data_IF_257732513749
#
_entry.id   IF_257732513749
#
_cell.length_a   1.000
_cell.length_b   1.000
_cell.length_c   1.000
_cell.angle_alpha   90.00
_cell.angle_beta   90.00
_cell.angle_gamma   90.00
#
_symmetry.space_group_name_H-M   'P 1'
#
loop_
_entity.id
_entity.type
_entity.pdbx_description
1 polymer ?
#
# COMPACT_ATOMS: atom_id res chain seq x y z
N UNK A 1 -5.96 10.86 -7.41
CA UNK A 1 -6.57 10.80 -5.53
C UNK A 1 -6.69 10.10 -5.08
N UNK A 2 -6.65 9.20 -3.84
CA UNK A 2 -6.62 8.16 -2.90
C UNK A 2 -8.10 7.48 -3.33
N UNK A 3 -8.40 6.02 -2.88
CA UNK A 3 -9.76 5.94 -3.19
C UNK A 3 -9.84 5.36 -2.40
N UNK A 4 -11.81 5.57 -1.83
CA UNK A 4 -11.99 5.15 -0.25
C UNK A 4 -12.38 3.32 -1.44
N UNK A 5 -12.19 2.50 -0.07
CA UNK A 5 -12.49 1.03 -0.21
C UNK A 5 -13.25 0.97 0.84
N UNK A 6 -14.00 -0.22 0.30
CA UNK A 6 -15.12 -0.80 1.56
C UNK A 6 -14.05 -2.07 1.69
N UNK A 7 -14.26 -2.55 3.22
CA UNK A 7 -13.21 -3.65 4.02
C UNK A 7 -14.06 -5.13 3.57
N UNK A 8 -15.38 -4.73 3.70
CA UNK A 8 -16.28 -6.24 3.20
C UNK A 8 -15.86 -6.72 1.76
N UNK A 9 -15.99 -6.11 1.07
CA UNK A 9 -15.96 -5.97 -0.29
C UNK A 9 -14.25 -6.57 -0.81
N UNK A 10 -13.79 -6.18 -0.35
CA UNK A 10 -12.14 -6.43 -0.32
C UNK A 10 -12.00 -7.82 0.00
N UNK A 11 -12.22 -8.76 1.40
CA UNK A 11 -12.21 -9.68 1.67
C UNK A 11 -13.09 -10.75 1.06
N UNK A 12 -14.52 -10.20 0.41
CA UNK A 12 -14.97 -11.12 -0.38
C UNK A 12 -14.47 -11.12 -1.77
N UNK A 13 -14.10 -10.22 -2.36
CA UNK A 13 -12.82 -10.24 -3.83
C UNK A 13 -11.52 -10.96 -3.31
N UNK A 14 -10.70 -11.33 -1.77
CA UNK A 14 -10.09 -11.78 -1.74
C UNK A 14 -9.80 -13.71 -2.12
N UNK A 15 -11.26 -14.24 -1.26
CA UNK A 15 -12.05 -15.59 -1.45
C UNK A 15 -12.50 -15.79 -2.83
N UNK A 16 -12.93 -14.81 -3.72
CA UNK A 16 -13.50 -15.27 -5.10
C UNK A 16 -12.39 -14.72 -5.93
N UNK A 17 -11.09 -14.41 -6.00
CA UNK A 17 -10.01 -14.77 -6.48
C UNK A 17 -9.02 -15.54 -6.02
N UNK A 18 -9.30 -16.09 -5.05
CA UNK A 18 -8.11 -17.02 -4.62
C UNK A 18 -6.46 -16.63 -4.46
N UNK A 19 -7.21 -15.35 -3.59
CA UNK A 19 -5.70 -14.58 -3.09
C UNK A 19 -5.36 -13.96 -4.09
N UNK A 20 -5.74 -13.84 -5.42
CA UNK A 20 -4.84 -13.02 -6.28
C UNK A 20 -5.41 -11.39 -6.12
N UNK A 21 -6.45 -10.96 -5.15
CA UNK A 21 -6.58 -9.85 -5.00
C UNK A 21 -5.92 -8.88 -4.20
N UNK A 22 -5.31 -9.94 -3.32
CA UNK A 22 -4.23 -9.75 -2.40
C UNK A 22 -2.84 -8.69 -3.25
N UNK A 23 -2.65 -9.09 -4.13
CA UNK A 23 -1.42 -8.36 -5.48
C UNK A 23 -2.14 -7.14 -5.65
N UNK A 24 -3.13 -7.01 -6.09
CA UNK A 24 -3.80 -6.24 -6.47
C UNK A 24 -3.94 -5.19 -5.25
N UNK A 25 -4.28 -5.22 -4.19
CA UNK A 25 -4.39 -4.46 -3.37
C UNK A 25 -3.25 -4.01 -2.50
N UNK A 26 -2.27 -4.70 -3.14
CA UNK A 26 -0.66 -4.51 -2.40
C UNK A 26 -0.12 -3.33 -3.63
N UNK A 27 0.07 -3.72 -5.16
CA UNK A 27 0.22 -3.00 -5.98
C UNK A 27 -0.78 -1.33 -5.67
N UNK A 28 -1.75 -1.65 -5.73
CA UNK A 28 -2.74 -0.10 -5.56
C UNK A 28 -2.77 0.94 -3.90
N UNK A 29 -2.63 -0.10 -3.45
CA UNK A 29 -2.18 1.12 -1.78
C UNK A 29 -0.80 1.29 -1.96
N UNK A 30 0.60 0.27 -2.04
CA UNK A 30 2.15 1.17 -2.83
C UNK A 30 1.97 2.44 -3.14
N UNK A 31 1.57 2.42 -4.49
CA UNK A 31 1.50 3.50 -5.74
C UNK A 31 0.47 4.64 -4.83
N UNK A 32 -0.50 4.33 -4.64
CA UNK A 32 -1.29 5.42 -3.63
C UNK A 32 -0.49 6.46 -2.47
N UNK A 33 0.03 5.67 -1.52
CA UNK A 33 0.71 5.72 -0.64
C UNK A 33 2.16 6.68 -1.21
N UNK A 34 2.84 6.29 -2.02
CA UNK A 34 3.77 7.04 -2.47
C UNK A 34 3.69 7.95 -2.95
N UNK A 35 2.41 8.32 -4.29
CA UNK A 35 2.17 9.37 -4.92
C UNK A 35 1.47 10.60 -3.40
N UNK A 36 0.96 9.64 -2.71
CA UNK A 36 0.47 10.76 -1.21
C UNK A 36 2.31 11.68 -1.02
N UNK A 37 2.79 11.24 -0.89
CA UNK A 37 4.23 11.83 -0.62
C UNK A 37 4.91 13.11 -1.81
N UNK A 38 4.46 13.02 -3.13
CA UNK A 38 4.85 12.91 -4.21
C UNK A 38 6.06 12.20 -4.89
N UNK A 39 5.73 10.65 -4.60
CA UNK A 39 6.76 10.18 -4.97
C UNK A 39 6.38 9.10 -6.06
N UNK A 40 7.60 9.04 -6.51
CA UNK A 40 6.81 7.88 -7.55
C UNK A 40 7.54 6.27 -7.55
N UNK A 41 6.48 5.01 -7.10
CA UNK A 41 7.43 3.63 -7.54
C UNK A 41 7.44 2.89 -8.10
N UNK A 42 8.40 2.43 -9.26
CA UNK A 42 7.69 0.78 -9.74
C UNK A 42 6.92 0.07 -8.49
N UNK A 43 5.83 0.06 -8.47
CA UNK A 43 4.84 -0.78 -7.95
C UNK A 43 4.86 -1.57 -8.32
N UNK A 44 4.58 -1.96 -9.69
CA UNK A 44 4.33 -3.24 -10.28
C UNK A 44 5.92 -4.34 -10.03
N UNK A 45 6.72 -3.95 -10.05
CA UNK A 45 7.90 -4.61 -9.99
C UNK A 45 8.16 -5.38 -8.35
N UNK A 46 7.99 -4.28 -7.91
CA UNK A 46 7.43 -4.89 -6.10
C UNK A 46 6.06 -5.67 -5.78
N UNK A 47 5.12 -5.33 -6.65
CA UNK A 47 4.39 -6.30 -6.71
C UNK A 47 4.80 -7.84 -7.40
N UNK A 48 5.13 -8.25 -8.64
CA UNK A 48 6.01 -9.19 -8.72
C UNK A 48 6.54 -9.81 -7.82
N UNK A 49 7.37 -8.68 -6.94
CA UNK A 49 8.22 -9.61 -5.96
C UNK A 49 7.65 -10.36 -4.43
N UNK A 50 6.62 -9.84 -5.06
CA UNK A 50 5.43 -10.50 -3.45
C UNK A 50 5.26 -11.86 -3.96
N UNK A 51 5.67 -12.55 -5.10
CA UNK A 51 5.26 -13.93 -5.12
C UNK A 51 7.05 -14.54 -5.28
N UNK A 52 7.82 -14.40 -5.29
CA UNK A 52 8.95 -15.29 -4.74
C UNK A 52 9.17 -15.04 -3.15
N UNK A 53 9.70 -16.12 -2.77
CA UNK A 53 9.37 -16.46 -1.53
C UNK A 53 10.09 -16.01 -0.42
N UNK A 54 12.03 -15.77 -1.24
CA UNK A 54 12.63 -14.44 -0.32
C UNK A 54 12.38 -12.89 -0.43
N UNK A 55 11.95 -12.86 -1.98
CA UNK A 55 12.16 -11.46 -2.44
C UNK A 55 10.58 -10.77 -1.65
N UNK A 56 9.86 -11.40 -1.14
CA UNK A 56 8.83 -10.91 -0.93
C UNK A 56 8.38 -10.37 0.27
N UNK A 57 9.77 -10.31 1.35
CA UNK A 57 10.08 -9.70 2.48
C UNK A 57 10.81 -8.40 1.98
N UNK A 58 11.29 -8.22 1.54
CA UNK A 58 11.92 -6.78 0.87
C UNK A 58 10.56 -5.71 0.41
N UNK A 59 9.46 -6.34 -0.62
CA UNK A 59 8.39 -5.93 -0.86
C UNK A 59 7.48 -5.32 0.22
N UNK A 60 7.49 -6.29 1.44
CA UNK A 60 6.69 -6.00 2.37
C UNK A 60 7.22 -4.69 3.45
N UNK A 61 8.41 -5.15 3.03
CA UNK A 61 8.92 -3.83 3.61
C UNK A 61 9.02 -2.79 3.01
N UNK A 62 9.06 -2.60 1.77
CA UNK A 62 8.80 -1.60 0.94
C UNK A 62 7.64 -0.76 1.26
N UNK A 63 6.48 -1.83 1.41
CA UNK A 63 5.01 -1.63 1.70
C UNK A 63 4.65 -0.79 3.03
N UNK A 64 5.58 -1.36 3.93
CA UNK A 64 5.77 -1.03 4.99
C UNK A 64 6.18 0.42 4.83
N UNK A 65 7.04 0.29 4.88
CA UNK A 65 7.89 2.20 4.85
C UNK A 65 7.29 3.04 3.90
N UNK A 66 6.30 3.02 2.89
CA UNK A 66 5.94 3.52 2.18
C UNK A 66 4.71 4.20 3.13
N UNK A 67 3.89 3.30 3.64
CA UNK A 67 2.98 3.69 5.20
C UNK A 67 3.39 4.37 6.19
N UNK A 68 4.71 3.96 6.92
CA UNK A 68 5.12 4.71 7.73
C UNK A 68 5.58 6.54 7.66
N UNK A 69 5.90 6.39 5.95
CA UNK A 69 6.08 7.78 5.39
C UNK A 69 4.64 8.77 5.40
N UNK A 70 4.00 7.90 4.42
CA UNK A 70 2.38 8.47 4.19
C UNK A 70 1.47 9.02 4.83
N UNK A 71 1.49 8.35 6.07
CA UNK A 71 0.79 8.70 7.49
C UNK A 71 1.45 8.80 8.68
N UNK A 72 2.68 9.78 8.59
CA UNK A 72 3.07 10.43 9.44
C UNK A 72 3.40 9.84 10.62
N UNK A 73 4.32 8.44 10.51
CA UNK A 73 4.81 7.26 11.40
C UNK A 73 3.55 7.06 12.26
N UNK A 74 2.27 6.97 11.81
CA UNK A 74 0.88 6.83 12.90
C UNK A 74 1.41 5.23 13.38
N UNK A 75 1.98 4.54 11.81
CA UNK A 75 2.35 3.02 12.63
C UNK A 75 3.95 2.92 11.96
N UNK A 76 5.42 2.58 12.85
CA UNK A 76 6.89 2.60 12.33
C UNK A 76 6.56 1.73 11.64
N UNK A 77 7.23 1.28 10.18
CA UNK A 77 7.71 0.58 9.15
C UNK A 77 8.09 -0.77 9.84
N UNK A 78 8.81 -0.55 10.66
CA UNK A 78 8.97 -2.22 11.80
C UNK A 78 8.41 -2.66 12.07
N UNK A 79 7.30 -2.23 13.24
CA UNK A 79 5.97 -2.98 13.24
C UNK A 79 5.56 -3.71 12.61
N UNK A 80 4.80 -2.51 11.18
CA UNK A 80 4.20 -3.20 9.89
C UNK A 80 4.47 -4.17 9.55
N UNK A 81 5.91 -4.12 9.20
CA UNK A 81 6.74 -5.02 8.26
C UNK A 81 6.82 -6.98 9.43
N UNK A 82 6.71 -6.61 10.56
CA UNK A 82 6.40 -7.88 11.70
C UNK A 82 5.51 -8.05 11.41
N UNK A 83 4.34 -7.55 11.44
CA UNK A 83 2.93 -7.64 11.75
C UNK A 83 2.59 -8.28 9.72
N UNK A 84 3.41 -7.65 8.83
CA UNK A 84 3.24 -8.60 7.43
C UNK A 84 3.33 -9.92 7.36
N UNK A 85 4.76 -10.26 8.10
CA UNK A 85 5.70 -11.23 8.29
C UNK A 85 4.17 -12.46 8.66
N UNK A 86 3.87 -12.11 10.05
CA UNK A 86 3.31 -13.17 10.76
C UNK A 86 1.70 -13.06 11.07
N UNK A 87 1.00 -11.87 10.43
CA UNK A 87 -0.70 -11.37 10.70
C UNK A 87 -0.97 -10.50 9.81
N UNK A 88 -0.46 -11.24 8.33
CA UNK A 88 -0.75 -10.33 7.28
C UNK A 88 -2.19 -9.28 6.97
N UNK A 89 -3.51 -10.17 7.43
CA UNK A 89 -4.57 -9.42 7.52
C UNK A 89 -4.74 -8.22 8.53
N UNK A 90 -3.70 -8.01 9.84
CA UNK A 90 -3.99 -6.83 10.50
C UNK A 90 -3.62 -5.46 9.85
N UNK A 91 -1.94 -5.85 8.92
CA UNK A 91 -1.76 -4.64 7.91
C UNK A 91 -2.82 -4.11 7.02
N UNK A 92 -3.45 -5.31 6.29
CA UNK A 92 -4.69 -4.90 5.61
C UNK A 92 -5.38 -4.41 6.47
N UNK A 93 -5.92 -4.28 7.34
CA UNK A 93 -6.89 -3.71 8.20
C UNK A 93 -6.42 -2.60 9.09
N UNK A 94 -5.48 -1.85 8.84
CA UNK A 94 -4.81 -0.91 9.87
C UNK A 94 -4.28 -0.25 8.46
N UNK A 95 -4.07 -0.37 7.68
CA UNK A 95 -3.83 0.28 6.41
C UNK A 95 -5.05 0.89 5.46
N UNK A 96 -5.90 -0.07 5.71
CA UNK A 96 -7.16 0.50 4.73
C UNK A 96 -8.15 1.52 5.24
N UNK A 97 -8.02 1.27 7.07
CA UNK A 97 -8.26 2.28 7.89
C UNK A 97 -7.73 3.70 7.56
N UNK A 98 -6.42 3.92 7.57
CA UNK A 98 -6.14 5.09 7.30
C UNK A 98 -5.98 5.60 5.95
N UNK A 99 -5.92 4.53 4.85
CA UNK A 99 -6.46 5.01 3.41
C UNK A 99 -7.77 5.65 3.05
N UNK A 100 -8.51 5.01 4.17
CA UNK A 100 -10.23 5.55 4.06
C UNK A 100 -10.26 7.10 4.77
N UNK A 101 -9.26 7.19 5.61
CA UNK A 101 -9.64 8.23 6.31
C UNK A 101 -8.91 9.39 5.63
N UNK A 102 -8.07 8.96 4.96
CA UNK A 102 -7.30 9.94 3.74
C UNK A 102 -7.76 9.90 2.45
N UNK A 103 -8.88 9.33 2.23
CA UNK A 103 -10.10 9.53 1.01
C UNK A 103 -9.86 10.70 0.26
N UNK A 104 -10.18 10.38 -1.04
CA UNK A 104 -10.20 11.88 -1.75
C UNK A 104 -9.03 12.92 -1.69
N UNK A 105 -8.29 12.41 -0.90
CA UNK A 105 -7.16 13.54 -1.32
C UNK A 105 -6.36 12.99 -2.55
N UNK A 106 -6.31 14.36 -3.34
CA UNK A 106 -5.67 15.10 -4.35
C UNK A 106 -3.94 14.66 -4.08
N UNK A 107 -3.85 13.75 -5.23
CA UNK A 107 -2.34 13.51 -5.04
C UNK A 107 -1.57 14.81 -5.68
N UNK A 108 -0.38 15.62 -4.86
CA UNK A 108 0.13 16.40 -4.93
C UNK A 108 0.68 17.01 -6.83
N UNK A 109 0.37 17.93 -7.55
CA UNK A 109 0.24 18.31 -8.44
C UNK A 109 2.11 18.48 -8.67
N UNK A 110 2.23 17.43 -9.44
CA UNK A 110 4.26 17.94 -9.37
C UNK A 110 4.66 19.30 -9.98
N UNK A 111 5.32 19.91 -9.02
CA UNK A 111 5.85 21.20 -9.13
C UNK A 111 6.75 21.52 -10.24
N UNK A 112 7.11 20.61 -11.53
CA UNK A 112 7.82 20.31 -12.23
C UNK A 112 6.72 20.38 -13.30
N UNK A 113 5.60 20.63 -13.50
CA UNK A 113 5.21 21.15 -15.39
C UNK A 113 4.73 22.48 -15.38
N UNK A 114 5.11 23.19 -14.25
CA UNK A 114 4.83 25.17 -14.41
C UNK A 114 6.04 25.76 -14.80
N UNK A 115 7.37 25.21 -14.97
CA UNK A 115 8.52 25.70 -14.91
C UNK A 115 9.67 25.54 -16.24
N UNK A 116 8.50 25.31 -17.56
CA UNK A 116 8.95 25.09 -19.01
C UNK A 116 8.45 26.06 -19.90
#
# INVERSE_FOLDING_TARGET
MVKRRNMLFQFVMYFLTFGLYSLYWYYSTLDEMTKLKGKRVEALLWTILMIIPIANFFAMWKHSAAADQAFDRTYPAILLWVLWIFVSPVVWILLQIELNRVAGTPFPVEASATEL
#
